data_IF_028462738862
#
_entry.id   IF_028462738862
#
_cell.length_a   1.000
_cell.length_b   1.000
_cell.length_c   1.000
_cell.angle_alpha   90.00
_cell.angle_beta   90.00
_cell.angle_gamma   90.00
#
_symmetry.space_group_name_H-M   'P 1'
#
loop_
_entity.id
_entity.type
_entity.pdbx_description
1 polymer ?
#
# COMPACT_ATOMS: atom_id res chain seq x y z
N UNK A 1 -3.04 -15.75 19.36
CA UNK A 1 -1.38 -15.28 19.66
C UNK A 1 -1.19 -15.14 17.63
N UNK A 2 -0.79 -14.36 17.30
CA UNK A 2 -0.68 -12.38 17.51
C UNK A 2 -1.23 -11.94 16.47
N UNK A 3 -2.52 -11.25 16.43
CA UNK A 3 -3.05 -10.21 15.39
C UNK A 3 -1.68 -9.44 14.89
N UNK A 4 -1.27 -8.39 15.98
CA UNK A 4 -0.50 -7.79 16.67
C UNK A 4 0.93 -8.17 15.11
N UNK A 5 1.45 -9.10 14.99
CA UNK A 5 2.61 -9.19 14.56
C UNK A 5 2.33 -8.73 13.07
N UNK A 6 1.17 -8.80 12.14
CA UNK A 6 0.90 -8.44 10.93
C UNK A 6 1.28 -7.05 11.18
N UNK A 7 0.25 -6.38 11.94
CA UNK A 7 0.55 -5.21 11.93
C UNK A 7 1.52 -4.79 12.10
N UNK A 8 2.57 -5.16 13.07
CA UNK A 8 3.69 -4.84 13.46
C UNK A 8 4.64 -4.63 12.33
N UNK A 9 4.55 -5.78 11.38
CA UNK A 9 5.29 -6.00 10.33
C UNK A 9 4.91 -4.91 9.23
N UNK A 10 3.33 -4.76 9.20
CA UNK A 10 3.40 -3.37 8.47
C UNK A 10 3.66 -2.01 8.92
N UNK A 11 3.67 -1.83 10.00
CA UNK A 11 3.92 -0.66 10.49
C UNK A 11 5.77 -0.34 10.70
N UNK A 12 6.64 -1.56 10.47
CA UNK A 12 8.24 -1.73 10.15
C UNK A 12 8.36 -1.50 8.64
N UNK A 13 7.69 -1.99 7.69
CA UNK A 13 7.50 -1.56 6.69
C UNK A 13 7.22 -0.34 6.25
N UNK A 14 6.30 0.14 6.82
CA UNK A 14 5.91 1.73 6.47
C UNK A 14 6.96 2.43 6.97
N UNK A 15 7.49 2.40 8.28
CA UNK A 15 8.50 2.90 9.00
C UNK A 15 9.53 3.18 8.12
N UNK A 16 10.29 1.67 7.56
CA UNK A 16 11.02 1.54 6.30
C UNK A 16 11.32 2.11 5.20
N UNK A 17 10.21 2.02 4.86
CA UNK A 17 9.41 2.79 3.28
C UNK A 17 9.99 4.70 3.65
N UNK A 18 9.19 4.67 4.38
CA UNK A 18 9.33 6.25 4.84
C UNK A 18 10.98 6.73 5.47
N UNK A 19 11.56 6.19 5.99
CA UNK A 19 13.08 6.42 6.02
C UNK A 19 14.26 6.05 5.28
N UNK A 20 13.39 5.52 4.06
CA UNK A 20 14.16 5.16 2.54
C UNK A 20 13.88 6.56 1.48
N UNK A 21 12.35 6.77 2.16
CA UNK A 21 11.99 7.74 1.07
C UNK A 21 12.24 9.14 1.41
N UNK A 22 12.93 9.06 2.50
CA UNK A 22 13.06 10.56 3.20
C UNK A 22 14.21 11.45 2.82
N UNK A 23 15.24 10.69 2.91
CA UNK A 23 16.45 11.28 2.20
C UNK A 23 16.01 11.63 0.85
N UNK A 24 15.31 11.16 0.24
CA UNK A 24 15.10 11.67 -1.47
C UNK A 24 14.46 12.60 -1.50
N UNK A 25 13.19 12.83 -0.56
CA UNK A 25 12.46 14.07 -0.31
C UNK A 25 13.00 15.42 0.05
N UNK A 26 14.57 14.95 1.43
CA UNK A 26 14.91 16.05 1.65
C UNK A 26 15.78 16.45 0.65
N UNK A 27 16.60 15.99 -0.29
CA UNK A 27 17.46 16.23 -1.78
C UNK A 27 16.85 16.69 -2.71
N UNK A 28 15.24 16.72 -2.93
CA UNK A 28 14.36 17.09 -3.62
C UNK A 28 13.24 16.12 -4.06
N UNK A 29 11.96 16.82 -3.42
CA UNK A 29 11.10 15.77 -3.85
C UNK A 29 11.03 15.12 -5.40
N UNK A 30 10.81 13.59 -5.20
CA UNK A 30 10.87 13.16 -6.39
C UNK A 30 9.70 13.57 -7.25
N UNK A 31 9.60 13.89 -8.56
CA UNK A 31 9.09 14.15 -9.48
C UNK A 31 7.54 12.71 -9.64
N UNK A 32 6.28 12.85 -9.44
CA UNK A 32 5.78 11.55 -9.47
C UNK A 32 6.51 11.02 -10.89
N UNK A 33 6.59 11.74 -12.24
CA UNK A 33 7.03 10.99 -13.30
C UNK A 33 8.21 10.90 -13.32
N UNK A 34 9.07 10.78 -12.18
CA UNK A 34 10.07 10.11 -12.25
C UNK A 34 9.77 8.83 -12.25
N UNK A 35 11.48 8.05 -12.44
CA UNK A 35 11.39 6.65 -12.26
C UNK A 35 11.42 6.28 -11.47
N UNK A 36 11.73 6.43 -9.88
CA UNK A 36 11.59 6.28 -8.45
C UNK A 36 10.16 6.51 -8.43
N UNK A 37 9.61 7.46 -8.39
CA UNK A 37 7.72 8.01 -8.23
C UNK A 37 7.40 6.56 -8.68
N UNK A 38 7.39 6.56 -10.08
CA UNK A 38 6.65 6.10 -10.88
C UNK A 38 6.57 4.65 -10.68
N UNK A 39 8.05 3.96 -10.01
CA UNK A 39 8.23 2.45 -10.06
C UNK A 39 7.52 2.42 -9.02
N UNK A 40 7.49 3.03 -7.40
CA UNK A 40 6.88 2.78 -6.45
C UNK A 40 5.46 3.03 -6.71
N UNK A 41 4.72 3.91 -7.33
CA UNK A 41 3.48 4.06 -7.35
C UNK A 41 2.84 2.37 -8.07
N UNK A 42 3.19 1.61 -9.33
CA UNK A 42 2.92 0.69 -10.37
C UNK A 42 3.42 -0.34 -8.70
N UNK A 43 4.66 -0.35 -8.38
CA UNK A 43 4.97 -1.49 -6.67
C UNK A 43 3.37 -1.45 -6.29
N UNK A 44 3.03 -0.43 -5.35
CA UNK A 44 1.71 0.06 -4.51
C UNK A 44 0.59 -0.39 -5.72
N UNK A 45 0.06 0.01 -6.82
CA UNK A 45 -0.84 -0.51 -7.40
C UNK A 45 -1.03 -2.15 -7.38
N UNK A 46 -0.07 -2.88 -7.89
CA UNK A 46 0.28 -3.79 -8.05
C UNK A 46 -0.22 -4.65 -6.43
N UNK A 47 0.15 -4.42 -5.65
CA UNK A 47 -0.07 -4.85 -4.42
C UNK A 47 -1.43 -4.62 -3.70
N UNK A 48 -2.05 -3.27 -4.16
CA UNK A 48 -3.45 -3.51 -3.76
C UNK A 48 -4.05 -4.48 -4.87
N UNK A 49 -4.19 -4.67 -6.20
CA UNK A 49 -4.79 -5.20 -7.29
C UNK A 49 -4.41 -6.69 -6.74
N UNK A 50 -3.22 -6.97 -5.69
CA UNK A 50 -3.34 -8.54 -5.51
C UNK A 50 -3.48 -8.67 -4.12
N UNK A 51 -4.27 -7.60 -3.27
CA UNK A 51 -5.03 -7.76 -2.37
C UNK A 51 -6.63 -7.94 -2.69
N UNK A 52 -6.65 -7.67 -3.57
CA UNK A 52 -8.43 -7.79 -3.82
C UNK A 52 -8.39 -9.07 -4.58
N UNK A 53 -7.52 -9.86 -5.19
CA UNK A 53 -7.49 -10.69 -6.65
C UNK A 53 -7.02 -11.82 -6.03
N UNK A 54 -5.98 -11.91 -4.84
CA UNK A 54 -5.22 -13.06 -4.30
C UNK A 54 -6.27 -13.90 -3.25
N UNK A 55 -6.58 -13.19 -2.47
CA UNK A 55 -7.30 -13.51 -1.46
C UNK A 55 -8.45 -13.88 -1.65
N UNK A 56 -9.30 -13.42 -2.66
CA UNK A 56 -10.86 -13.18 -3.61
C UNK A 56 -10.36 -14.97 -4.27
N UNK A 57 -9.66 -15.51 -5.01
CA UNK A 57 -9.19 -15.65 -5.58
C UNK A 57 -8.97 -17.48 -4.91
N UNK A 58 -8.20 -17.05 -3.45
CA UNK A 58 -8.04 -18.40 -2.98
C UNK A 58 -9.05 -18.82 -2.26
N UNK A 59 -9.76 -17.66 -1.96
CA UNK A 59 -10.86 -18.52 -0.87
C UNK A 59 -12.23 -18.89 -1.79
N UNK A 60 -12.47 -18.64 -3.18
CA UNK A 60 -13.20 -19.47 -3.76
C UNK A 60 -12.75 -20.66 -4.44
N UNK A 61 -11.14 -20.67 -5.06
CA UNK A 61 -10.70 -21.79 -5.74
C UNK A 61 -10.33 -22.97 -4.71
N UNK A 62 -11.49 -23.70 -4.32
CA UNK A 62 -11.18 -25.32 -3.47
C UNK A 62 -10.10 -25.66 -4.06
N UNK A 63 -9.78 -25.91 -5.21
CA UNK A 63 -8.45 -26.77 -6.08
C UNK A 63 -7.08 -26.60 -5.77
N UNK A 64 -6.63 -25.43 -5.56
CA UNK A 64 -5.19 -24.71 -5.39
C UNK A 64 -5.05 -24.99 -3.89
N UNK A 65 -4.01 -26.35 -3.94
CA UNK A 65 -3.18 -25.84 -2.43
C UNK A 65 -2.37 -25.46 -2.31
N UNK A 66 -2.15 -24.01 -2.46
CA UNK A 66 -1.43 -22.75 -1.87
C UNK A 66 -1.27 -22.60 -0.60
N UNK A 67 -0.75 -23.20 0.18
CA UNK A 67 -0.30 -22.41 1.25
C UNK A 67 -1.45 -22.90 2.51
N UNK A 68 -1.30 -22.19 3.63
CA UNK A 68 -2.10 -22.72 4.74
C UNK A 68 -3.43 -20.84 4.71
N UNK A 69 -4.74 -21.21 5.01
CA UNK A 69 -5.47 -20.10 4.85
C UNK A 69 -5.07 -18.94 6.08
N UNK A 70 -4.67 -19.09 6.81
CA UNK A 70 -3.74 -18.06 7.87
C UNK A 70 -2.89 -16.87 7.18
N UNK A 71 -2.26 -18.03 6.75
CA UNK A 71 -0.52 -17.10 5.15
C UNK A 71 -1.58 -16.20 4.73
N UNK A 72 -2.33 -16.33 4.01
CA UNK A 72 -2.69 -15.44 2.64
C UNK A 72 -3.78 -14.68 3.16
N UNK A 73 -4.49 -14.57 4.74
CA UNK A 73 -4.57 -13.60 5.58
C UNK A 73 -3.60 -12.74 5.52
N UNK A 74 -2.34 -13.30 6.62
CA UNK A 74 -1.41 -11.96 6.92
C UNK A 74 -1.15 -11.68 5.83
N UNK A 75 -0.69 -12.21 4.51
CA UNK A 75 -0.30 -11.83 3.35
C UNK A 75 -1.33 -10.43 2.64
N UNK A 76 -2.52 -10.71 2.74
CA UNK A 76 -3.62 -9.80 2.43
C UNK A 76 -3.60 -8.45 3.34
N UNK A 77 -3.41 -8.55 4.85
CA UNK A 77 -4.01 -7.81 5.74
C UNK A 77 -2.53 -6.48 5.14
N UNK A 78 -1.25 -7.57 5.30
CA UNK A 78 0.02 -6.53 4.88
C UNK A 78 0.34 -6.23 3.71
N UNK A 79 -0.43 -6.34 2.28
CA UNK A 79 -0.47 -6.04 1.25
C UNK A 79 -2.02 -4.31 1.00
N UNK A 80 -2.40 -4.85 2.07
CA UNK A 80 -3.67 -3.60 2.02
C UNK A 80 -3.64 -2.91 2.48
N UNK A 81 -2.31 -2.45 3.98
CA UNK A 81 -1.41 -1.95 4.66
C UNK A 81 -0.51 -0.99 3.76
N UNK A 82 0.69 -1.67 3.11
CA UNK A 82 1.40 -0.67 2.66
C UNK A 82 1.58 -0.67 1.18
N UNK A 83 0.33 -1.10 0.43
CA UNK A 83 0.02 -1.50 -0.91
C UNK A 83 -0.28 0.07 -1.04
N UNK A 84 -1.66 1.12 -0.49
CA UNK A 84 -1.92 2.33 -0.57
C UNK A 84 -0.93 3.06 -0.01
N UNK A 85 0.02 3.17 1.31
CA UNK A 85 0.76 3.71 1.69
C UNK A 85 1.84 3.96 0.66
N UNK A 86 2.39 2.83 -0.36
CA UNK A 86 3.20 3.24 -1.21
C UNK A 86 3.01 4.18 -2.40
N UNK A 87 1.09 4.06 -2.54
CA UNK A 87 0.75 5.06 -3.80
C UNK A 87 0.61 6.37 -3.05
N UNK A 88 0.26 6.46 -1.58
CA UNK A 88 0.47 7.95 -1.48
C UNK A 88 1.73 8.78 -1.61
N UNK A 89 3.27 7.46 -1.31
CA UNK A 89 4.27 7.91 -1.13
C UNK A 89 4.24 8.71 -3.16
N UNK A 90 4.05 8.11 -4.11
CA UNK A 90 3.95 7.99 -5.63
C UNK A 90 3.95 9.54 -5.43
N UNK A 91 3.25 10.55 -4.82
CA UNK A 91 2.15 11.97 -5.46
C UNK A 91 3.11 12.79 -5.00
N UNK A 92 4.78 12.42 -4.07
CA UNK A 92 5.70 13.11 -4.03
C UNK A 92 5.34 14.52 -3.43
N UNK A 93 4.58 14.38 -2.56
CA UNK A 93 3.82 15.34 -1.53
C UNK A 93 3.01 16.91 -2.50
N UNK A 94 3.22 16.38 -4.05
CA UNK A 94 2.37 17.07 -4.95
C UNK A 94 0.99 16.80 -5.61
N UNK A 95 0.38 17.83 -4.29
CA UNK A 95 -1.30 17.48 -4.32
C UNK A 95 -1.87 18.17 -4.94
N UNK A 96 -1.61 18.61 -6.63
CA UNK A 96 -1.94 19.83 -7.61
C UNK A 96 -3.24 18.88 -8.70
N UNK A 97 -4.22 19.35 -8.49
CA UNK A 97 -5.06 18.86 -10.05
C UNK A 97 -6.04 17.87 -9.25
N UNK A 98 -5.90 16.87 -10.03
CA UNK A 98 -6.73 15.97 -10.15
C UNK A 98 -6.54 14.61 -9.24
N UNK A 99 -4.48 14.85 -8.84
CA UNK A 99 -4.58 13.93 -7.37
C UNK A 99 -4.60 14.64 -6.02
N UNK A 100 -4.94 15.92 -6.34
CA UNK A 100 -5.34 16.51 -4.55
C UNK A 100 -7.00 16.08 -4.87
N UNK A 101 -7.63 16.52 -5.61
CA UNK A 101 -8.99 16.22 -5.98
C UNK A 101 -9.17 14.49 -5.23
N UNK A 102 -8.33 13.14 -5.95
CA UNK A 102 -8.34 12.30 -5.12
C UNK A 102 -7.93 12.02 -3.73
N UNK A 103 -7.02 12.60 -3.53
CA UNK A 103 -6.61 12.21 -1.76
C UNK A 103 -8.01 13.27 -1.03
N UNK A 104 -8.67 14.37 -1.30
CA UNK A 104 -9.04 14.92 -0.57
C UNK A 104 -10.34 13.60 -0.67
N UNK A 105 -11.61 13.54 -1.78
CA UNK A 105 -12.26 12.22 -1.73
C UNK A 105 -11.80 11.17 -0.23
N UNK A 106 -10.35 10.71 -0.75
CA UNK A 106 -10.14 9.67 0.03
C UNK A 106 -9.88 9.72 1.47
N UNK A 107 -9.80 11.35 1.94
CA UNK A 107 -9.72 11.79 3.32
C UNK A 107 -11.26 11.62 3.72
N UNK A 108 -12.44 12.01 3.52
CA UNK A 108 -13.90 12.43 3.36
C UNK A 108 -14.25 11.02 3.76
N UNK A 109 -13.53 10.02 2.73
CA UNK A 109 -13.93 8.53 2.65
C UNK A 109 -13.40 7.83 3.84
N UNK A 110 -12.34 8.36 4.46
CA UNK A 110 -11.87 7.68 5.75
C UNK A 110 -12.52 8.29 7.40
N UNK A 111 -13.09 9.83 7.00
CA UNK A 111 -13.88 10.78 8.05
C UNK A 111 -15.04 9.85 7.82
N UNK A 112 -15.74 9.50 7.41
CA UNK A 112 -16.93 9.07 7.34
C UNK A 112 -16.96 7.95 7.87
N UNK A 113 -16.10 7.08 7.74
CA UNK A 113 -16.14 5.47 8.52
C UNK A 113 -15.93 5.53 9.85
N UNK A 114 -15.74 6.32 10.24
CA UNK A 114 -15.25 6.67 11.84
C UNK A 114 -16.79 6.94 12.68
#
# INVERSE_FOLDING_TARGET
>A
MDHNRELLAALIAILLLTAVYLPLVLLGPPRPSSLVGHGIGIVGFLMMLATETLYSLRKRSRRVRWGRMRTWLQVHIFMGIVGPYMVFLHTGFQFAGLAGVTMLLTATVVASGF
#
